data_IF_802328421260
#
_entry.id   IF_802328421260
#
_cell.length_a   1.000
_cell.length_b   1.000
_cell.length_c   1.000
_cell.angle_alpha   90.00
_cell.angle_beta   90.00
_cell.angle_gamma   90.00
#
_symmetry.space_group_name_H-M   'P 1'
#
loop_
_entity.id
_entity.type
_entity.pdbx_description
1 polymer ?
#
# COMPACT_ATOMS: atom_id res chain seq x y z
N UNK A 1 17.32 40.54 -18.33
CA UNK A 1 16.56 39.81 -18.78
C UNK A 1 15.90 38.73 -18.61
N UNK A 2 16.26 37.72 -19.28
CA UNK A 2 15.67 36.15 -19.22
C UNK A 2 16.08 35.84 -18.27
N UNK A 3 16.02 36.29 -17.11
CA UNK A 3 15.56 35.62 -15.58
C UNK A 3 14.86 35.97 -15.02
N UNK A 4 14.40 37.76 -15.28
CA UNK A 4 12.55 38.21 -14.75
C UNK A 4 11.37 37.46 -15.92
N UNK A 5 12.00 36.88 -17.10
CA UNK A 5 11.12 35.82 -17.99
C UNK A 5 10.67 34.24 -17.02
N UNK A 6 12.17 34.32 -16.77
CA UNK A 6 11.68 32.40 -16.29
C UNK A 6 11.27 32.65 -14.63
N UNK A 7 11.06 33.90 -14.27
CA UNK A 7 11.06 33.82 -12.64
C UNK A 7 9.18 34.03 -13.11
N UNK A 8 8.16 34.92 -13.90
CA UNK A 8 7.35 34.95 -14.49
C UNK A 8 6.33 34.08 -14.77
N UNK A 9 7.21 33.16 -15.75
CA UNK A 9 7.34 31.26 -15.62
C UNK A 9 6.64 30.93 -14.94
N UNK A 10 7.93 30.77 -14.11
CA UNK A 10 7.81 29.85 -12.45
C UNK A 10 6.62 30.11 -11.80
N UNK A 11 6.42 31.54 -11.85
CA UNK A 11 5.01 31.92 -10.64
C UNK A 11 4.15 31.90 -11.42
N UNK A 12 3.60 31.67 -13.05
CA UNK A 12 2.76 30.89 -13.64
C UNK A 12 2.24 29.73 -13.30
N UNK A 13 3.96 28.98 -13.38
CA UNK A 13 3.36 27.37 -13.21
C UNK A 13 3.35 27.24 -11.84
N UNK A 14 3.86 27.77 -10.94
CA UNK A 14 3.32 26.97 -9.27
C UNK A 14 1.79 27.85 -9.25
N UNK A 15 1.32 29.10 -9.28
CA UNK A 15 0.03 29.25 -9.41
C UNK A 15 -0.83 28.22 -9.86
N UNK A 16 -0.61 27.99 -10.94
CA UNK A 16 -1.18 27.01 -11.43
C UNK A 16 -1.18 25.71 -10.67
N UNK A 17 -0.46 25.24 -10.24
CA UNK A 17 0.19 23.77 -9.33
C UNK A 17 -0.69 24.03 -8.38
N UNK A 18 -0.64 24.94 -7.57
CA UNK A 18 -1.76 25.34 -6.28
C UNK A 18 -2.95 25.21 -6.54
N UNK A 19 -3.39 25.94 -8.08
CA UNK A 19 -5.08 25.68 -8.35
C UNK A 19 -5.59 24.53 -8.50
N UNK A 20 -4.37 23.49 -8.82
CA UNK A 20 -4.70 21.98 -9.03
C UNK A 20 -5.05 21.46 -7.52
N UNK A 21 -3.56 21.70 -6.61
CA UNK A 21 -3.83 21.07 -5.87
C UNK A 21 -5.13 21.45 -4.44
N UNK A 22 -5.46 23.02 -5.00
CA UNK A 22 -6.65 23.51 -3.94
C UNK A 22 -8.29 22.58 -4.59
N UNK A 23 -7.73 22.07 -6.12
CA UNK A 23 -9.28 21.72 -6.19
C UNK A 23 -9.00 20.67 -6.23
N UNK A 24 -8.06 19.78 -6.13
CA UNK A 24 -7.99 17.65 -5.47
C UNK A 24 -8.38 17.87 -3.76
N UNK A 25 -7.62 18.78 -3.28
CA UNK A 25 -8.30 19.08 -1.89
C UNK A 25 -9.67 19.29 -1.83
N UNK A 26 -10.08 20.21 -2.53
CA UNK A 26 -11.62 20.42 -2.37
C UNK A 26 -12.21 19.32 -2.83
N UNK A 27 -12.03 18.12 -4.36
CA UNK A 27 -12.52 17.31 -4.46
C UNK A 27 -12.31 15.72 -3.59
N UNK A 28 -11.61 15.87 -2.30
CA UNK A 28 -10.66 14.88 -1.60
C UNK A 28 -11.55 15.11 -0.21
N UNK A 29 -11.92 16.47 -0.12
CA UNK A 29 -13.27 17.17 1.21
C UNK A 29 -14.32 16.87 0.71
N UNK A 30 -14.95 16.83 -0.66
CA UNK A 30 -16.13 16.83 -1.10
C UNK A 30 -16.74 15.12 -1.60
N UNK A 31 -15.51 14.32 -1.39
CA UNK A 31 -15.34 12.87 -1.78
C UNK A 31 -15.75 12.10 -3.12
N UNK A 32 -15.73 13.06 -4.15
CA UNK A 32 -14.93 13.37 -5.65
C UNK A 32 -14.30 12.85 -5.70
N UNK A 33 -14.06 11.86 -6.68
CA UNK A 33 -13.25 11.08 -7.49
C UNK A 33 -12.38 10.06 -6.80
N UNK A 34 -11.88 9.20 -7.18
CA UNK A 34 -11.33 7.84 -6.68
C UNK A 34 -11.06 7.53 -5.39
N UNK A 35 -10.14 8.67 -5.22
CA UNK A 35 -9.85 9.29 -3.35
C UNK A 35 -10.61 9.28 -3.12
N UNK A 36 -11.80 10.00 -2.99
CA UNK A 36 -12.52 10.23 -2.63
C UNK A 36 -13.87 9.18 -2.20
N UNK A 37 -13.51 8.75 -3.21
CA UNK A 37 -14.79 7.71 -2.86
C UNK A 37 -13.76 6.51 -2.07
N UNK A 38 -12.51 6.31 -2.09
CA UNK A 38 -11.46 5.21 -1.14
C UNK A 38 -11.56 5.83 0.45
N UNK A 39 -11.79 7.00 0.80
CA UNK A 39 -11.58 7.45 2.04
C UNK A 39 -13.47 7.55 2.46
N UNK A 40 -14.17 7.35 1.70
CA UNK A 40 -15.44 7.31 2.13
C UNK A 40 -16.19 6.39 2.08
N UNK A 41 -15.75 5.45 1.41
CA UNK A 41 -16.51 3.93 1.58
C UNK A 41 -15.60 2.80 3.01
N UNK A 42 -16.83 2.71 4.24
CA UNK A 42 -16.78 2.33 5.08
C UNK A 42 -16.01 0.56 4.38
N UNK A 43 -16.42 0.22 3.58
CA UNK A 43 -15.34 -0.67 2.92
C UNK A 43 -13.79 -0.76 2.91
N UNK A 44 -13.30 -0.05 3.06
CA UNK A 44 -11.78 0.32 3.18
C UNK A 44 -11.17 0.28 4.19
N UNK A 45 -11.77 0.14 5.41
CA UNK A 45 -11.81 0.25 6.59
C UNK A 45 -11.91 -1.22 7.30
N UNK A 46 -12.99 -2.20 6.62
CA UNK A 46 -13.30 -3.50 6.77
C UNK A 46 -12.12 -3.70 5.74
N UNK A 47 -12.05 -3.57 4.85
CA UNK A 47 -10.96 -4.65 3.74
C UNK A 47 -9.17 -4.45 5.01
N UNK A 48 -9.17 -3.21 4.88
CA UNK A 48 -7.82 -3.02 5.62
C UNK A 48 -7.60 -3.93 6.83
N UNK A 49 -9.00 -4.18 7.69
CA UNK A 49 -8.79 -5.17 8.97
C UNK A 49 -8.61 -6.09 8.35
N UNK A 50 -9.43 -6.61 7.63
CA UNK A 50 -8.95 -8.18 7.29
C UNK A 50 -7.83 -8.20 6.64
N UNK A 51 -7.13 -7.53 5.89
CA UNK A 51 -6.13 -7.97 5.31
C UNK A 51 -4.88 -7.89 6.38
N UNK A 52 -5.10 -6.70 7.43
CA UNK A 52 -4.58 -7.05 8.69
C UNK A 52 -4.57 -8.39 9.47
N UNK A 53 -5.80 -8.60 9.61
CA UNK A 53 -6.34 -10.31 10.63
C UNK A 53 -5.84 -11.75 9.12
N UNK A 54 -5.83 -11.15 7.99
CA UNK A 54 -5.00 -12.11 7.19
C UNK A 54 -3.79 -12.24 7.04
N UNK A 55 -2.83 -11.07 7.15
CA UNK A 55 -1.37 -11.38 7.34
C UNK A 55 -1.40 -11.54 8.87
N UNK A 56 -1.95 -11.54 9.98
CA UNK A 56 -1.89 -11.80 11.09
C UNK A 56 -1.64 -13.55 11.50
N UNK A 57 -2.74 -14.43 10.78
CA UNK A 57 -2.99 -15.46 10.56
C UNK A 57 -1.32 -15.95 9.48
N UNK A 58 -1.26 -15.42 8.55
CA UNK A 58 -0.17 -16.35 7.73
C UNK A 58 0.79 -16.27 8.81
N UNK A 59 1.19 -15.24 9.55
CA UNK A 59 2.66 -14.93 10.10
C UNK A 59 2.74 -15.92 11.41
N UNK A 60 1.33 -16.13 12.07
CA UNK A 60 0.82 -17.47 12.87
C UNK A 60 1.27 -18.40 12.59
N UNK A 61 1.00 -18.69 11.55
CA UNK A 61 0.80 -20.55 11.16
C UNK A 61 2.03 -20.69 10.49
N UNK A 62 2.94 -19.33 9.65
CA UNK A 62 4.59 -19.83 9.58
C UNK A 62 5.08 -19.83 10.51
N UNK A 63 4.95 -19.19 11.67
CA UNK A 63 5.60 -19.28 12.90
C UNK A 63 5.48 -20.98 13.75
N UNK A 64 4.30 -21.66 13.58
CA UNK A 64 3.85 -22.57 13.65
C UNK A 64 4.62 -23.74 13.13
N UNK A 65 4.90 -23.88 11.51
CA UNK A 65 5.42 -23.87 10.37
C UNK A 65 7.24 -24.47 10.66
N UNK A 66 7.22 -23.27 11.21
CA UNK A 66 9.17 -23.32 11.42
C UNK A 66 9.03 -23.76 13.17
N UNK A 67 7.95 -23.92 14.10
CA UNK A 67 8.36 -24.55 15.34
C UNK A 67 8.58 -26.12 14.75
N UNK A 68 7.12 -26.37 14.17
CA UNK A 68 7.21 -27.98 13.69
C UNK A 68 7.80 -28.35 13.08
N UNK A 69 8.46 -27.81 12.19
CA UNK A 69 9.76 -28.26 11.71
C UNK A 69 10.81 -28.27 12.38
N UNK A 70 11.41 -27.68 12.92
CA UNK A 70 12.34 -27.38 13.89
C UNK A 70 12.54 -28.80 14.93
N UNK A 71 10.96 -28.89 15.07
CA UNK A 71 10.65 -30.26 16.44
C UNK A 71 10.85 -31.84 15.51
N UNK A 72 10.10 -31.84 13.79
CA UNK A 72 10.31 -32.50 13.25
C UNK A 72 10.30 -32.85 11.92
N UNK A 73 11.91 -32.14 11.12
CA UNK A 73 12.49 -32.17 9.96
C UNK A 73 12.09 -33.29 9.29
N UNK A 74 11.89 -34.48 9.73
CA UNK A 74 11.81 -35.46 8.89
C UNK A 74 10.42 -35.88 8.51
N UNK A 75 9.60 -35.37 8.55
CA UNK A 75 8.01 -35.32 8.51
C UNK A 75 7.66 -34.46 7.04
N UNK A 76 8.67 -33.69 6.94
CA UNK A 76 8.53 -32.31 5.86
C UNK A 76 9.48 -32.82 4.80
N UNK A 77 11.07 -33.07 5.23
CA UNK A 77 11.52 -33.55 4.32
C UNK A 77 12.17 -35.05 3.98
N UNK A 78 10.95 -35.64 3.34
CA UNK A 78 11.29 -36.83 2.80
C UNK A 78 11.99 -37.26 1.39
N UNK A 79 13.22 -36.72 1.67
CA UNK A 79 13.76 -37.11 0.57
C UNK A 79 14.31 -38.53 0.43
N UNK A 80 14.20 -39.52 -0.98
CA UNK A 80 14.23 -40.64 -1.54
C UNK A 80 15.37 -40.38 -1.68
N UNK A 81 16.45 -40.40 -1.46
CA UNK A 81 18.17 -40.64 -2.24
C UNK A 81 17.91 -42.53 -2.10
N UNK A 82 17.50 -42.65 -3.80
CA UNK A 82 18.05 -43.76 -3.77
C UNK A 82 19.57 -43.75 -4.51
N UNK A 83 20.46 -44.49 -3.66
CA UNK A 83 21.99 -44.29 -4.71
C UNK A 83 22.02 -45.71 -4.77
N UNK A 84 22.37 -45.83 -5.86
CA UNK A 84 22.37 -47.06 -6.93
C UNK A 84 21.95 -48.74 -5.94
#
# INVERSE_FOLDING_TARGET
>A
EQLYEDARVTLARFNSTATKLDTLIGDAQSGKGTIGKLLTDETLYNNVNQTASNINQLSSEGTKLIYDFRQNPKKFLRIKLSIF
#
